data_IF_567251585686
#
_entry.id   IF_567251585686
#
_cell.length_a   1.000
_cell.length_b   1.000
_cell.length_c   1.000
_cell.angle_alpha   90.00
_cell.angle_beta   90.00
_cell.angle_gamma   90.00
#
_symmetry.space_group_name_H-M   'P 1'
#
loop_
_entity.id
_entity.type
_entity.pdbx_description
1 polymer ?
#
# COMPACT_ATOMS: atom_id res chain seq x y z
N UNK A 1 0.28 -17.29 -0.56
CA UNK A 1 0.04 -16.19 0.48
C UNK A 1 0.72 -14.88 -0.09
N UNK A 2 -0.11 -13.75 -0.22
CA UNK A 2 0.83 -12.94 -0.24
C UNK A 2 0.66 -11.44 0.89
N UNK A 3 2.06 -10.97 1.37
CA UNK A 3 1.97 -10.13 2.61
C UNK A 3 2.08 -8.56 1.51
N UNK A 4 1.59 -7.65 1.89
CA UNK A 4 1.49 -6.45 1.52
C UNK A 4 2.20 -5.59 2.68
N UNK A 5 3.08 -4.91 2.59
CA UNK A 5 3.36 -3.68 3.35
C UNK A 5 4.03 -2.65 2.85
N UNK A 6 3.92 -1.45 3.47
CA UNK A 6 4.79 -0.32 3.37
C UNK A 6 5.84 -0.66 4.53
N UNK A 7 6.90 -0.22 4.01
CA UNK A 7 8.47 -0.72 4.35
C UNK A 7 9.38 0.33 3.70
N UNK A 8 10.77 -0.18 4.26
CA UNK A 8 12.05 1.01 3.70
C UNK A 8 13.04 0.25 3.17
N UNK A 9 13.36 0.98 1.72
CA UNK A 9 14.22 0.47 1.07
C UNK A 9 15.75 0.79 1.72
N UNK A 10 16.06 1.13 2.98
CA UNK A 10 16.90 1.55 4.06
C UNK A 10 17.03 0.44 4.82
N UNK A 11 17.83 -0.03 5.73
CA UNK A 11 17.69 -0.72 6.93
C UNK A 11 16.96 0.06 8.15
N UNK A 12 16.67 -1.17 9.46
CA UNK A 12 15.54 -0.86 10.52
C UNK A 12 15.69 0.65 11.08
N UNK A 13 15.01 1.18 11.30
CA UNK A 13 14.80 3.03 11.25
C UNK A 13 13.86 3.18 12.21
N UNK A 14 13.59 3.91 13.63
CA UNK A 14 12.30 4.35 14.82
C UNK A 14 11.55 4.75 13.44
N UNK A 15 10.25 4.95 14.03
CA UNK A 15 9.07 5.71 13.18
C UNK A 15 9.32 7.38 13.83
N UNK A 16 9.17 8.23 12.79
CA UNK A 16 8.96 9.78 13.16
C UNK A 16 8.11 9.89 14.28
N UNK A 17 8.80 11.10 15.26
CA UNK A 17 7.90 10.78 16.53
C UNK A 17 6.63 12.02 16.14
N UNK A 18 6.46 12.19 15.04
CA UNK A 18 4.83 12.64 15.03
C UNK A 18 3.93 11.76 14.27
N UNK A 19 4.44 10.97 13.58
CA UNK A 19 3.65 9.57 13.40
C UNK A 19 3.07 8.97 14.60
N UNK A 20 4.22 8.54 15.45
CA UNK A 20 3.99 7.82 16.63
C UNK A 20 3.27 8.51 16.97
N UNK A 21 3.06 9.95 17.27
CA UNK A 21 2.36 10.27 18.65
C UNK A 21 0.62 10.81 17.79
N UNK A 22 0.46 10.96 16.41
CA UNK A 22 -0.32 11.58 16.30
C UNK A 22 -1.19 11.06 14.89
N UNK A 23 -0.69 10.12 14.51
CA UNK A 23 -1.37 9.35 13.39
C UNK A 23 -0.91 7.51 13.69
N UNK A 24 -0.26 7.12 13.81
CA UNK A 24 -0.59 5.47 13.78
C UNK A 24 0.52 4.98 15.66
N UNK A 25 -0.30 5.52 16.68
CA UNK A 25 0.48 4.90 17.61
C UNK A 25 0.73 3.65 17.50
N UNK A 26 1.85 3.14 18.00
CA UNK A 26 2.15 1.93 18.40
C UNK A 26 3.13 1.41 16.43
N UNK A 27 2.83 2.10 15.51
CA UNK A 27 3.13 1.74 13.92
C UNK A 27 4.55 1.93 13.84
N UNK A 28 5.13 0.90 13.18
CA UNK A 28 5.85 0.18 12.86
C UNK A 28 6.09 0.09 10.96
N UNK A 29 7.33 0.72 10.93
CA UNK A 29 7.47 0.95 9.14
C UNK A 29 8.84 -0.13 9.12
N UNK A 30 8.61 -1.19 8.92
CA UNK A 30 10.01 -2.62 8.96
C UNK A 30 10.69 -2.20 7.40
N UNK A 31 11.94 -2.49 7.69
CA UNK A 31 13.16 -3.11 6.16
C UNK A 31 12.43 -4.24 5.95
N UNK A 32 12.66 -4.70 4.80
CA UNK A 32 12.84 -6.13 3.69
C UNK A 32 13.61 -6.96 4.30
N UNK A 33 14.88 -6.53 5.48
CA UNK A 33 15.45 -7.47 5.71
C UNK A 33 15.51 -7.86 7.66
N UNK A 34 14.06 -7.33 8.22
CA UNK A 34 13.49 -7.45 8.88
C UNK A 34 12.62 -8.69 8.88
N UNK A 35 11.57 -8.80 7.75
CA UNK A 35 10.66 -9.67 7.20
C UNK A 35 10.95 -10.86 6.61
N UNK A 36 12.14 -11.36 6.24
CA UNK A 36 12.47 -11.82 5.47
C UNK A 36 13.16 -12.98 6.21
N UNK A 37 13.64 -12.63 7.28
CA UNK A 37 14.11 -13.71 7.91
C UNK A 37 12.91 -14.66 8.95
N UNK A 38 12.05 -13.76 8.94
CA UNK A 38 10.79 -14.40 9.86
C UNK A 38 9.69 -15.35 8.57
N UNK A 39 9.54 -15.20 7.70
CA UNK A 39 9.06 -15.89 6.89
C UNK A 39 10.36 -17.30 6.64
N UNK A 40 11.31 -16.98 6.54
CA UNK A 40 12.57 -18.16 6.59
C UNK A 40 12.02 -19.01 7.85
N UNK A 41 11.98 -18.24 8.81
CA UNK A 41 11.96 -19.09 10.39
C UNK A 41 10.91 -20.10 10.11
N UNK A 42 9.84 -19.25 9.16
CA UNK A 42 7.77 -20.14 9.38
C UNK A 42 8.20 -20.70 8.41
N UNK A 43 9.24 -21.09 7.61
CA UNK A 43 9.32 -22.49 6.51
C UNK A 43 8.47 -21.73 5.77
N UNK A 44 8.61 -20.98 4.73
CA UNK A 44 7.41 -20.68 3.79
C UNK A 44 8.60 -20.21 2.55
N UNK A 45 8.35 -20.61 1.60
CA UNK A 45 9.04 -20.17 0.40
C UNK A 45 9.10 -18.75 -0.27
N UNK A 46 9.53 -18.11 -0.54
CA UNK A 46 9.63 -16.38 -1.20
C UNK A 46 9.28 -16.89 -2.50
N UNK A 47 8.55 -16.43 -3.15
CA UNK A 47 8.42 -17.31 -4.70
C UNK A 47 8.45 -16.11 -5.65
N UNK A 48 8.31 -14.74 -4.60
CA UNK A 48 8.14 -13.29 -5.46
C UNK A 48 8.58 -12.33 -4.81
N UNK A 49 9.30 -11.40 -5.23
CA UNK A 49 8.62 -9.84 -4.45
C UNK A 49 8.85 -8.86 -5.63
N UNK A 50 7.62 -7.80 -5.16
CA UNK A 50 7.81 -6.77 -5.97
C UNK A 50 8.21 -5.01 -5.23
N UNK A 51 8.71 -4.37 -5.44
CA UNK A 51 8.94 -3.35 -5.05
C UNK A 51 8.05 -1.96 -5.81
N UNK A 52 7.01 -1.68 -4.89
CA UNK A 52 6.22 -0.58 -5.42
C UNK A 52 6.98 0.82 -5.08
N UNK A 53 7.90 1.61 -5.75
CA UNK A 53 8.30 2.85 -5.23
C UNK A 53 7.29 3.93 -5.36
N UNK A 54 7.45 4.70 -6.28
CA UNK A 54 6.37 5.44 -6.67
C UNK A 54 4.97 6.10 -6.46
N UNK A 55 4.69 4.42 -6.69
CA UNK A 55 3.51 4.32 -7.19
C UNK A 55 2.07 4.85 -5.90
N UNK A 56 2.69 4.60 -4.35
CA UNK A 56 2.34 5.06 -3.13
C UNK A 56 2.32 6.69 -3.16
N UNK A 57 3.16 7.29 -3.67
CA UNK A 57 3.78 8.58 -3.29
C UNK A 57 2.00 9.31 -4.30
N UNK A 58 2.01 8.56 -5.66
CA UNK A 58 0.81 9.46 -6.40
C UNK A 58 -0.33 9.05 -5.58
N UNK A 59 -0.48 8.07 -5.16
CA UNK A 59 -1.89 7.75 -4.13
C UNK A 59 -1.85 8.85 -3.29
N UNK A 60 -0.96 8.96 -2.17
CA UNK A 60 -0.59 10.14 -1.82
C UNK A 60 -1.64 11.40 -2.38
N UNK A 61 -0.81 11.73 -2.75
CA UNK A 61 -0.69 12.96 -3.80
C UNK A 61 -2.22 12.94 -4.07
N UNK A 62 -2.62 12.10 -4.85
CA UNK A 62 -4.26 11.90 -5.27
C UNK A 62 -5.07 12.45 -4.06
N UNK A 63 -4.98 11.41 -2.64
CA UNK A 63 -5.93 11.31 -1.79
C UNK A 63 -5.53 12.61 -0.95
N UNK A 64 -4.59 13.72 -0.94
CA UNK A 64 -4.28 14.83 -0.49
C UNK A 64 -5.06 16.08 -0.98
N UNK A 65 -5.11 16.01 -2.57
CA UNK A 65 -5.63 16.78 -3.08
C UNK A 65 -7.39 16.36 -2.72
N UNK A 66 -7.83 15.31 -2.84
CA UNK A 66 -9.37 15.18 -2.28
C UNK A 66 -9.79 15.82 -1.38
N UNK A 67 -8.68 15.32 -0.10
CA UNK A 67 -9.22 16.04 1.31
C UNK A 67 -8.97 17.48 0.80
N UNK A 68 -8.10 18.22 0.65
CA UNK A 68 -7.89 19.67 0.36
C UNK A 68 -9.52 20.65 -0.42
N UNK A 69 -9.71 19.46 -1.27
CA UNK A 69 -10.72 20.07 -2.20
C UNK A 69 -12.33 19.60 -1.21
N UNK A 70 -12.10 18.38 0.02
CA UNK A 70 -13.30 18.34 1.27
C UNK A 70 -12.90 18.87 2.41
N UNK A 71 -11.52 20.60 2.27
CA UNK A 71 -11.75 20.60 3.42
C UNK A 71 -12.87 21.25 4.27
N UNK A 72 -13.45 22.05 3.97
CA UNK A 72 -14.48 22.52 4.86
C UNK A 72 -15.94 21.32 5.53
N UNK A 73 -15.89 20.27 4.94
CA UNK A 73 -16.72 19.04 5.08
C UNK A 73 -15.43 18.13 6.11
N UNK A 74 -14.58 18.37 6.49
CA UNK A 74 -13.57 17.98 7.49
C UNK A 74 -13.54 18.79 8.40
N UNK A 75 -13.31 20.06 8.32
CA UNK A 75 -13.15 20.74 9.28
C UNK A 75 -14.92 20.57 10.12
N UNK A 76 -15.70 20.29 9.70
CA UNK A 76 -17.27 20.47 10.06
C UNK A 76 -17.52 18.92 10.81
N UNK A 77 -16.63 17.88 10.57
CA UNK A 77 -16.39 16.68 11.42
C UNK A 77 -15.39 16.80 12.36
N UNK A 78 -14.42 17.33 12.25
CA UNK A 78 -13.56 17.82 13.21
C UNK A 78 -13.44 18.63 14.11
N UNK A 79 -12.21 19.59 13.26
CA UNK A 79 -11.81 20.67 13.41
C UNK A 79 -10.95 21.35 12.19
N UNK A 80 -10.42 22.68 12.25
CA UNK A 80 -9.02 23.15 11.23
C UNK A 80 -7.56 23.08 11.88
N UNK A 81 -7.21 22.47 12.95
CA UNK A 81 -6.49 21.55 13.60
C UNK A 81 -6.19 20.49 13.09
N UNK A 82 -7.11 19.59 13.10
CA UNK A 82 -7.23 18.17 12.49
C UNK A 82 -6.99 18.46 11.33
N UNK A 83 -7.48 18.82 10.24
CA UNK A 83 -7.12 19.48 8.81
C UNK A 83 -6.13 19.72 8.33
N UNK A 84 -5.14 20.68 9.43
CA UNK A 84 -3.32 20.87 9.06
C UNK A 84 -2.86 19.54 9.53
N UNK A 85 -3.31 18.76 10.36
CA UNK A 85 -2.60 17.82 10.84
C UNK A 85 -2.24 16.89 9.45
N UNK A 86 -3.53 16.67 9.87
CA UNK A 86 -3.74 15.92 8.29
C UNK A 86 -3.28 15.60 6.73
N UNK A 87 -3.03 16.86 6.26
CA UNK A 87 -2.66 17.43 5.41
C UNK A 87 -1.43 17.44 5.21
N UNK A 88 -0.97 17.88 6.72
CA UNK A 88 0.95 17.60 6.93
C UNK A 88 1.89 16.34 6.89
N UNK A 89 0.38 15.55 7.52
CA UNK A 89 0.90 14.09 7.07
C UNK A 89 0.90 13.43 5.66
N UNK A 90 -0.01 13.57 5.25
CA UNK A 90 -0.45 13.06 3.59
C UNK A 90 0.76 13.86 2.53
N UNK A 91 0.92 14.95 2.84
CA UNK A 91 2.61 16.09 2.10
C UNK A 91 3.25 15.15 2.87
N UNK A 92 4.01 15.05 3.90
CA UNK A 92 4.79 13.96 4.68
C UNK A 92 5.17 12.94 3.76
N UNK A 93 4.20 12.05 4.25
CA UNK A 93 4.09 10.71 3.33
C UNK A 93 4.56 11.10 2.41
N UNK A 94 3.92 11.71 1.42
CA UNK A 94 4.30 11.55 0.09
C UNK A 94 5.56 11.87 0.43
N UNK A 95 6.23 12.83 -0.09
CA UNK A 95 7.48 13.18 -0.07
C UNK A 95 8.81 11.84 0.83
N UNK A 96 8.15 11.00 2.18
CA UNK A 96 8.76 9.55 2.19
C UNK A 96 9.14 8.94 1.21
N UNK A 97 7.61 8.65 0.22
CA UNK A 97 8.12 7.62 -0.76
C UNK A 97 8.71 8.38 -2.31
N UNK A 98 8.81 9.88 -1.85
CA UNK A 98 9.54 10.49 -3.12
C UNK A 98 11.15 10.52 -2.67
N UNK A 99 11.08 10.68 -1.64
CA UNK A 99 12.77 11.20 -1.30
C UNK A 99 13.28 10.15 -0.17
N UNK A 100 12.72 9.42 0.86
CA UNK A 100 13.50 9.39 1.60
C UNK A 100 13.23 7.43 1.89
N UNK A 101 13.26 7.05 0.75
CA UNK A 101 13.11 5.72 0.51
C UNK A 101 11.92 4.81 1.29
N UNK A 102 10.74 4.83 1.55
CA UNK A 102 9.44 4.41 1.92
C UNK A 102 9.51 3.77 0.06
N UNK A 103 8.64 2.30 0.63
CA UNK A 103 8.22 1.65 -0.62
C UNK A 103 7.33 1.04 0.24
N UNK A 104 6.60 0.07 -0.74
CA UNK A 104 6.15 -0.66 -1.18
C UNK A 104 6.20 -2.05 -1.49
N UNK A 105 6.66 -3.39 -0.72
CA UNK A 105 6.51 -4.23 -1.23
C UNK A 105 5.41 -5.86 -0.97
N UNK A 106 5.10 -6.35 -1.63
CA UNK A 106 4.29 -7.64 -2.03
C UNK A 106 5.25 -8.63 -1.78
N UNK A 107 5.53 -9.53 -1.21
CA UNK A 107 6.03 -10.79 -0.86
C UNK A 107 4.88 -11.80 -1.43
N UNK A 108 5.51 -12.99 -2.25
CA UNK A 108 4.27 -14.11 -2.45
C UNK A 108 5.44 -14.74 -1.88
N UNK A 109 4.18 -15.92 -1.31
CA UNK A 109 4.51 -16.89 -0.04
C UNK A 109 4.08 -18.53 -0.24
N UNK A 110 4.68 -19.32 -0.29
CA UNK A 110 4.09 -20.75 -0.61
C UNK A 110 4.25 -21.54 0.32
N UNK A 111 3.72 -22.63 0.30
CA UNK A 111 4.17 -23.83 1.60
C UNK A 111 5.50 -24.96 0.60
N UNK A 112 4.77 -25.52 -0.43
CA UNK A 112 5.31 -25.81 -1.13
C UNK A 112 5.97 -25.66 -2.73
N UNK A 113 7.22 -25.73 -2.85
CA UNK A 113 8.04 -25.16 -4.11
C UNK A 113 7.54 -25.13 -5.26
N UNK A 114 6.96 -26.12 -5.80
CA UNK A 114 6.16 -26.24 -6.96
C UNK A 114 4.81 -25.59 -6.93
N UNK A 115 3.89 -24.93 -5.85
CA UNK A 115 2.93 -24.22 -6.19
C UNK A 115 2.69 -23.41 -6.52
N UNK A 116 3.62 -22.64 -7.09
CA UNK A 116 3.72 -21.17 -8.13
C UNK A 116 4.48 -21.58 -9.40
N UNK A 117 3.49 -21.35 -10.39
CA UNK A 117 4.07 -21.21 -11.76
C UNK A 117 6.03 -21.29 -12.12
N UNK A 118 6.49 -21.37 -12.59
CA UNK A 118 8.42 -20.97 -12.91
C UNK A 118 7.84 -19.80 -12.99
N UNK A 119 7.95 -19.33 -14.47
CA UNK A 119 7.61 -17.95 -15.00
C UNK A 119 6.63 -16.94 -14.40
N UNK A 120 6.73 -15.33 -14.75
CA UNK A 120 6.07 -14.58 -13.64
C UNK A 120 4.75 -14.28 -14.56
N UNK A 121 4.77 -14.91 -16.10
CA UNK A 121 3.74 -14.52 -16.79
C UNK A 121 2.78 -14.63 -15.98
N UNK A 122 2.08 -15.93 -15.18
CA UNK A 122 1.30 -16.28 -14.70
C UNK A 122 0.57 -14.89 -13.67
N UNK A 123 0.83 -13.78 -13.16
CA UNK A 123 0.42 -12.80 -12.60
C UNK A 123 -0.01 -11.73 -13.84
N UNK A 124 0.37 -11.58 -15.04
CA UNK A 124 -0.51 -10.71 -15.87
C UNK A 124 -1.34 -11.59 -16.43
N UNK A 125 -1.21 -12.53 -16.62
CA UNK A 125 -2.34 -13.37 -17.19
C UNK A 125 -3.48 -13.28 -16.37
N UNK A 126 -3.49 -13.54 -14.91
CA UNK A 126 -4.57 -13.52 -13.71
C UNK A 126 -5.02 -12.29 -13.59
N UNK A 127 -3.84 -10.97 -13.56
CA UNK A 127 -4.72 -9.23 -13.81
C UNK A 127 -5.67 -9.55 -15.06
N UNK A 128 -5.06 -9.94 -16.30
CA UNK A 128 -5.90 -9.46 -17.41
C UNK A 128 -7.21 -10.32 -17.04
N UNK A 129 -7.29 -11.53 -16.79
CA UNK A 129 -9.00 -12.13 -16.56
C UNK A 129 -9.48 -11.64 -15.24
N UNK A 130 -8.94 -11.44 -14.36
CA UNK A 130 -9.59 -10.16 -13.08
C UNK A 130 -10.40 -9.12 -13.30
N UNK A 131 -9.70 -8.73 -14.30
CA UNK A 131 -10.09 -6.67 -14.96
C UNK A 131 -11.16 -7.16 -15.82
N UNK A 132 -11.30 -8.23 -16.60
CA UNK A 132 -12.09 -8.87 -17.38
C UNK A 132 -13.75 -8.90 -16.85
N UNK A 133 -13.28 -9.65 -15.22
CA UNK A 133 -14.40 -10.41 -14.86
C UNK A 133 -14.58 -8.86 -14.00
N UNK A 134 -14.04 -7.69 -13.60
CA UNK A 134 -14.69 -7.05 -12.89
C UNK A 134 -14.73 -5.53 -13.87
N UNK A 135 -14.57 -5.69 -15.00
CA UNK A 135 -15.61 -4.89 -16.02
C UNK A 135 -17.16 -4.53 -15.52
N UNK A 136 -17.59 -3.31 -15.50
CA UNK A 136 -18.98 -3.13 -14.86
C UNK A 136 -19.82 -3.93 -16.17
N UNK A 137 -20.90 -5.22 -15.72
CA UNK A 137 -22.06 -6.18 -15.92
C UNK A 137 -22.69 -4.40 -16.42
N UNK A 138 -23.01 -4.87 -18.13
CA UNK A 138 -23.90 -3.51 -18.78
C UNK A 138 -25.11 -3.98 -17.81
N UNK A 139 -25.50 -2.73 -17.64
CA UNK A 139 -26.89 -2.97 -16.79
C UNK A 139 -27.75 -3.05 -17.45
N UNK A 140 -28.47 -4.64 -16.91
CA UNK A 140 -29.38 -5.58 -17.30
C UNK A 140 -30.32 -4.57 -17.70
N UNK A 141 -30.91 -4.38 -19.34
CA UNK A 141 -32.11 -3.85 -19.92
C UNK A 141 -32.92 -4.79 -19.43
N UNK A 142 -33.84 -4.01 -18.52
CA UNK A 142 -35.52 -4.55 -18.08
C UNK A 142 -36.01 -4.46 -19.07
N UNK A 143 -36.59 -5.72 -20.35
CA UNK A 143 -37.19 -5.33 -21.19
C UNK A 143 -38.74 -4.87 -20.43
N UNK A 144 -39.32 -3.89 -20.66
CA UNK A 144 -40.41 -3.03 -20.07
C UNK A 144 -40.28 -1.75 -19.65
N UNK A 145 -39.98 -0.72 -20.43
CA UNK A 145 -40.08 0.54 -20.60
C UNK A 145 -40.51 0.80 -22.41
#
# INVERSE_FOLDING_TARGET
AVIHSIGRASGPAATAPFIRKYIFPGGYIPALSEILPAIEQAGLWITDIEILRLHYAETLKSWRERFIANWDKAAKLYDERFCRMWEFYLAGAEMGFRHHGLVVFQVLLAHDVDSVPITRDFIAEREAELAWHASPRRPIRIAGE
#
